data_IF_270357481437
#
_entry.id   IF_270357481437
#
_cell.length_a   1.000
_cell.length_b   1.000
_cell.length_c   1.000
_cell.angle_alpha   90.00
_cell.angle_beta   90.00
_cell.angle_gamma   90.00
#
_symmetry.space_group_name_H-M   'P 1'
#
loop_
_entity.id
_entity.type
_entity.pdbx_description
1 polymer ?
#
# COMPACT_ATOMS: atom_id res chain seq x y z
N UNK A 1 3.37 3.66 10.13
CA UNK A 1 4.40 2.97 11.22
C UNK A 1 5.16 4.24 12.59
N UNK A 2 5.37 4.96 11.66
CA UNK A 2 6.07 6.05 12.62
C UNK A 2 5.23 7.19 13.32
N UNK A 3 3.65 7.20 13.19
CA UNK A 3 2.78 7.77 13.87
C UNK A 3 3.74 9.23 14.36
N UNK A 4 3.57 10.51 13.92
CA UNK A 4 4.50 11.55 13.80
C UNK A 4 3.56 12.15 13.25
N UNK A 5 2.68 13.25 14.16
CA UNK A 5 2.15 14.32 13.89
C UNK A 5 2.72 15.64 13.40
N UNK A 6 3.64 15.78 14.17
CA UNK A 6 4.23 16.98 13.55
C UNK A 6 5.03 16.90 12.74
N UNK A 7 4.80 15.61 11.51
CA UNK A 7 5.58 15.67 10.30
C UNK A 7 4.70 16.39 9.34
N UNK A 8 5.48 17.22 8.23
CA UNK A 8 4.76 17.33 7.08
C UNK A 8 4.96 17.10 5.62
N UNK A 9 4.24 17.22 4.40
CA UNK A 9 4.55 16.52 3.50
C UNK A 9 5.48 17.53 2.90
N UNK A 10 6.58 16.68 2.29
CA UNK A 10 7.71 17.06 1.38
C UNK A 10 7.76 16.58 0.05
N UNK A 11 8.24 16.99 -0.28
CA UNK A 11 9.17 16.88 -1.60
C UNK A 11 10.49 17.25 -1.67
N UNK A 12 11.48 16.53 -2.11
CA UNK A 12 12.73 16.23 -1.79
C UNK A 12 13.86 15.92 -3.24
N UNK A 13 14.58 16.40 -3.00
CA UNK A 13 15.92 15.67 -4.59
C UNK A 13 15.29 16.20 -6.11
N UNK A 14 14.29 17.36 -6.06
CA UNK A 14 14.03 18.14 -7.01
C UNK A 14 15.42 18.77 -7.79
N UNK A 15 16.02 18.84 -8.92
CA UNK A 15 16.76 19.27 -10.39
C UNK A 15 16.57 20.29 -11.15
N UNK A 16 17.14 20.43 -11.59
CA UNK A 16 17.01 21.08 -13.12
C UNK A 16 16.23 20.20 -14.14
N UNK A 17 16.40 18.80 -13.82
CA UNK A 17 16.04 17.63 -14.69
C UNK A 17 14.64 17.05 -14.37
N UNK A 18 14.36 17.60 -12.98
CA UNK A 18 12.57 17.46 -13.27
C UNK A 18 11.17 17.88 -13.45
N UNK A 19 10.97 17.29 -13.89
CA UNK A 19 9.54 17.97 -14.39
C UNK A 19 8.08 17.38 -14.08
N UNK A 20 6.83 17.89 -14.04
CA UNK A 20 5.75 17.47 -14.00
C UNK A 20 5.59 16.14 -13.58
N UNK A 21 6.23 15.07 -15.20
CA UNK A 21 5.86 13.49 -14.96
C UNK A 21 6.65 13.41 -14.11
N UNK A 22 7.67 13.79 -13.47
CA UNK A 22 8.60 13.08 -12.36
C UNK A 22 7.58 13.42 -11.11
N UNK A 23 7.13 14.43 -10.77
CA UNK A 23 6.57 14.67 -9.28
C UNK A 23 5.27 14.17 -9.54
N UNK A 24 4.63 13.41 -10.80
CA UNK A 24 3.67 12.79 -10.34
C UNK A 24 3.67 11.12 -10.48
N UNK A 25 4.92 10.83 -11.23
CA UNK A 25 5.44 9.30 -10.73
C UNK A 25 5.83 9.00 -9.45
N UNK A 26 6.21 10.14 -8.42
CA UNK A 26 6.71 10.20 -7.42
C UNK A 26 5.26 9.93 -6.26
N UNK A 27 4.60 10.48 -6.34
CA UNK A 27 3.55 10.64 -5.70
C UNK A 27 2.84 8.96 -5.89
N UNK A 28 2.33 8.43 -7.22
CA UNK A 28 1.96 7.71 -7.38
C UNK A 28 3.15 6.27 -6.77
N UNK A 29 4.74 6.49 -6.37
CA UNK A 29 5.50 5.75 -6.03
C UNK A 29 5.34 5.66 -4.48
N UNK A 30 4.79 6.65 -3.95
CA UNK A 30 4.75 6.74 -2.48
C UNK A 30 3.61 5.77 -1.62
N UNK A 31 2.91 5.64 -1.97
CA UNK A 31 1.82 4.75 -1.90
C UNK A 31 2.35 3.43 -1.67
N UNK A 32 3.17 2.45 -2.46
CA UNK A 32 3.65 1.41 -2.46
C UNK A 32 4.95 1.31 -1.51
N UNK A 33 5.62 2.47 -1.25
CA UNK A 33 6.68 2.52 -0.22
C UNK A 33 6.02 2.69 1.21
N UNK A 34 4.73 3.12 1.58
CA UNK A 34 4.22 3.41 2.41
C UNK A 34 3.78 2.09 2.63
N UNK A 35 3.15 1.21 2.10
CA UNK A 35 2.48 -0.16 1.88
C UNK A 35 3.50 -0.78 2.65
N UNK A 36 4.87 -1.01 2.35
CA UNK A 36 6.31 -2.00 2.49
C UNK A 36 6.16 -1.46 3.83
N UNK A 37 6.62 -0.45 4.37
CA UNK A 37 6.80 0.08 5.90
C UNK A 37 5.93 -0.58 6.75
N UNK A 38 4.18 -0.27 5.92
CA UNK A 38 3.54 -1.24 6.94
C UNK A 38 4.06 -2.93 7.07
N UNK A 39 4.24 -3.32 5.73
CA UNK A 39 4.28 -4.64 5.67
C UNK A 39 6.05 -5.07 6.06
N UNK A 40 6.62 -4.60 6.22
CA UNK A 40 7.73 -4.53 7.02
C UNK A 40 7.87 -4.54 8.80
N UNK A 41 6.73 -3.72 9.49
CA UNK A 41 6.18 -3.59 10.43
C UNK A 41 5.63 -5.38 11.03
N UNK A 42 4.48 -5.36 10.37
CA UNK A 42 3.71 -6.31 10.71
C UNK A 42 4.10 -7.59 10.66
N UNK A 43 5.51 -7.96 9.32
CA UNK A 43 6.14 -9.23 9.80
C UNK A 43 7.24 -8.70 11.35
N UNK A 44 7.76 -7.94 11.01
CA UNK A 44 8.59 -7.59 12.39
C UNK A 44 7.73 -8.28 13.62
N UNK A 45 6.10 -7.86 13.51
CA UNK A 45 5.29 -7.81 14.62
C UNK A 45 5.35 -9.47 15.01
N UNK A 46 4.81 -10.39 13.53
CA UNK A 46 4.36 -11.30 13.43
C UNK A 46 5.05 -12.86 13.73
N UNK A 47 6.68 -12.18 12.77
CA UNK A 47 7.34 -12.89 12.27
C UNK A 47 6.62 -13.83 11.42
N UNK A 48 5.35 -13.71 10.63
CA UNK A 48 4.75 -14.17 9.79
C UNK A 48 5.46 -13.91 7.95
N UNK A 49 5.78 -14.26 7.59
CA UNK A 49 6.41 -13.83 5.64
C UNK A 49 4.49 -14.02 5.30
N UNK A 50 4.87 -12.47 4.06
CA UNK A 50 4.05 -12.32 3.41
C UNK A 50 4.78 -13.22 1.93
N UNK A 51 3.14 -13.66 1.82
CA UNK A 51 2.91 -15.06 0.37
C UNK A 51 2.54 -13.92 -0.87
N UNK A 52 1.52 -13.51 -0.43
CA UNK A 52 0.78 -12.41 -1.40
C UNK A 52 0.02 -11.24 -0.58
N UNK A 53 -0.22 -10.85 -1.53
CA UNK A 53 -1.08 -9.48 -0.92
C UNK A 53 -2.07 -9.29 -1.86
N UNK A 54 -3.36 -9.01 -1.38
CA UNK A 54 -5.06 -8.96 -1.34
C UNK A 54 -5.15 -7.51 -1.73
N UNK A 55 -5.48 -6.94 -2.47
CA UNK A 55 -5.61 -5.57 -2.60
C UNK A 55 -7.18 -4.66 -3.82
N UNK A 56 -7.71 -4.38 -2.88
CA UNK A 56 -8.86 -3.66 -3.46
C UNK A 56 -8.69 -2.46 -3.50
N UNK A 57 -10.19 -1.74 -3.88
CA UNK A 57 -10.67 -0.42 -4.57
C UNK A 57 -10.16 -0.12 -5.09
N UNK A 58 -10.58 1.70 -5.42
CA UNK A 58 -10.63 2.27 -6.64
C UNK A 58 -8.65 2.48 -7.37
N UNK A 59 -8.10 2.65 -6.36
CA UNK A 59 -6.70 2.54 -6.62
C UNK A 59 -6.00 1.38 -7.00
N UNK A 60 -6.49 0.15 -7.17
CA UNK A 60 -5.91 -0.46 -7.78
C UNK A 60 -6.50 -1.08 -9.37
N UNK A 61 -6.87 0.08 -10.00
CA UNK A 61 -7.20 0.01 -11.18
C UNK A 61 -6.14 0.47 -12.43
N UNK A 62 -4.74 1.28 -11.51
CA UNK A 62 -3.64 1.91 -11.70
C UNK A 62 -2.63 0.49 -11.69
N UNK A 63 -2.72 0.27 -12.99
CA UNK A 63 -1.53 -0.92 -13.24
C UNK A 63 -0.31 -0.48 -12.86
N UNK A 64 0.43 0.83 -13.11
CA UNK A 64 1.77 1.30 -12.68
C UNK A 64 2.05 0.96 -11.01
N UNK A 65 0.74 1.16 -10.29
CA UNK A 65 0.95 1.59 -8.68
C UNK A 65 0.79 -0.05 -8.46
N UNK A 66 0.15 -0.70 -9.26
CA UNK A 66 -0.05 -2.20 -8.73
C UNK A 66 1.40 -2.77 -9.03
N UNK A 67 1.76 -2.57 -10.60
CA UNK A 67 2.86 -3.41 -10.29
C UNK A 67 4.32 -2.84 -9.69
N UNK A 68 4.21 -1.96 -9.45
CA UNK A 68 5.44 -0.72 -7.92
C UNK A 68 4.86 -1.32 -7.40
N UNK A 69 4.20 -1.90 -6.42
CA UNK A 69 3.48 -1.92 -5.08
C UNK A 69 4.18 -3.64 -5.43
N UNK A 70 3.72 -4.79 -6.44
CA UNK A 70 4.55 -5.79 -6.29
C UNK A 70 6.02 -5.91 -6.35
N UNK A 71 6.57 -5.52 -6.99
CA UNK A 71 7.91 -4.64 -6.74
C UNK A 71 8.47 -4.62 -5.87
N UNK A 72 8.37 -3.91 -5.22
CA UNK A 72 8.44 -3.44 -3.54
C UNK A 72 8.25 -4.70 -2.79
N UNK A 73 7.31 -4.80 -2.60
CA UNK A 73 7.09 -6.15 -1.60
C UNK A 73 7.98 -7.23 -2.01
N UNK A 74 8.47 -7.54 -3.63
CA UNK A 74 8.72 -8.73 -3.57
C UNK A 74 7.73 -9.82 -3.50
N UNK A 75 6.41 -9.91 -3.53
CA UNK A 75 5.20 -10.74 -3.57
C UNK A 75 3.88 -10.66 -4.67
N UNK A 76 3.57 -11.42 -4.71
CA UNK A 76 2.63 -11.45 -6.09
C UNK A 76 1.66 -10.51 -5.14
N UNK A 77 0.56 -9.26 -5.98
CA UNK A 77 -0.60 -8.61 -5.67
C UNK A 77 -1.45 -9.54 -6.72
N UNK A 78 -2.67 -9.44 -5.88
CA UNK A 78 -3.68 -10.14 -5.75
C UNK A 78 -5.02 -9.29 -6.09
N UNK A 79 -5.80 -8.89 -7.68
CA UNK A 79 -7.06 -8.61 -6.85
C UNK A 79 -8.36 -9.26 -6.90
N UNK A 80 -9.30 -9.35 -6.57
CA UNK A 80 -10.59 -10.00 -6.96
C UNK A 80 -11.07 -9.34 -8.25
N UNK A 81 -11.86 -9.95 -8.76
CA UNK A 81 -12.94 -9.94 -9.65
C UNK A 81 -13.91 -8.40 -9.44
N UNK A 82 -14.63 -8.57 -8.01
CA UNK A 82 -15.22 -7.58 -7.48
C UNK A 82 -14.40 -6.55 -6.59
N UNK A 83 -14.44 -5.21 -7.17
CA UNK A 83 -13.58 -4.17 -6.51
C UNK A 83 -14.01 -3.48 -5.35
N UNK A 84 -15.29 -3.26 -5.04
CA UNK A 84 -16.17 -3.20 -3.97
C UNK A 84 -16.20 -4.10 -2.74
N UNK A 85 -15.26 -4.35 -1.87
CA UNK A 85 -15.13 -5.57 -1.42
C UNK A 85 -15.74 -5.24 -0.02
N UNK A 86 -16.24 -3.85 0.44
CA UNK A 86 -16.64 -3.45 1.66
C UNK A 86 -17.81 -3.65 1.59
N UNK A 87 -18.29 -3.43 0.73
CA UNK A 87 -19.70 -2.98 0.38
C UNK A 87 -19.91 -4.67 -0.01
N UNK A 88 -19.67 -5.60 -0.27
CA UNK A 88 -19.80 -7.09 -0.77
C UNK A 88 -19.50 -7.71 0.83
N UNK A 89 -18.62 -7.95 1.24
CA UNK A 89 -18.28 -8.08 2.83
C UNK A 89 -19.63 -7.69 3.89
N UNK A 90 -20.03 -6.76 4.08
CA UNK A 90 -21.68 -6.16 4.34
C UNK A 90 -22.36 -6.93 3.77
N UNK A 91 -22.57 -7.37 2.84
CA UNK A 91 -23.64 -8.29 1.83
C UNK A 91 -23.73 -9.79 2.34
N UNK A 92 -22.15 -10.19 2.42
CA UNK A 92 -22.17 -11.10 3.20
C UNK A 92 -22.39 -11.91 4.36
N UNK A 93 -22.20 -10.49 4.83
CA UNK A 93 -22.59 -10.60 6.54
C UNK A 93 -23.95 -10.82 7.07
N UNK A 94 -24.69 -9.85 6.32
CA UNK A 94 -26.42 -10.21 6.23
C UNK A 94 -27.13 -10.88 5.53
N UNK A 95 -26.23 -11.36 4.68
CA UNK A 95 -27.05 -12.77 4.03
C UNK A 95 -26.67 -13.97 4.25
N UNK A 96 -25.41 -14.30 5.62
CA UNK A 96 -25.66 -15.60 6.13
C UNK A 96 -26.81 -14.84 7.62
N UNK A 97 -26.59 -13.82 8.12
CA UNK A 97 -27.34 -13.63 9.40
C UNK A 97 -28.80 -13.85 8.58
N UNK A 98 -29.33 -14.06 7.96
CA UNK A 98 -30.94 -14.14 7.47
C UNK A 98 -30.99 -15.53 6.43
N UNK A 99 -29.67 -16.50 6.47
CA UNK A 99 -29.72 -17.69 6.39
C UNK A 99 -29.89 -17.87 4.18
N UNK A 100 -29.52 -16.78 3.56
CA UNK A 100 -29.17 -16.80 2.53
C UNK A 100 -27.75 -17.38 1.74
N UNK A 101 -27.06 -17.00 2.88
CA UNK A 101 -25.55 -18.25 2.73
C UNK A 101 -25.30 -19.09 3.96
N UNK A 102 -25.17 -20.47 3.52
CA UNK A 102 -25.15 -20.87 4.99
C UNK A 102 -23.70 -20.94 6.02
N UNK A 103 -22.70 -20.07 5.44
CA UNK A 103 -21.87 -19.61 6.43
C UNK A 103 -20.28 -18.98 5.60
N UNK A 104 -19.25 -18.94 5.88
CA UNK A 104 -18.53 -18.50 5.35
C UNK A 104 -17.55 -19.57 4.15
N UNK A 105 -18.07 -20.59 3.81
CA UNK A 105 -17.60 -21.68 2.78
C UNK A 105 -18.15 -21.15 1.59
N UNK A 106 -19.36 -20.27 1.80
CA UNK A 106 -20.16 -19.96 0.45
C UNK A 106 -19.21 -18.67 -0.18
N UNK A 107 -18.64 -17.96 1.13
CA UNK A 107 -18.08 -16.80 0.78
C UNK A 107 -16.69 -16.76 0.21
N UNK A 108 -16.03 -17.66 0.69
CA UNK A 108 -14.91 -18.12 0.26
C UNK A 108 -14.77 -18.84 -1.46
N UNK A 109 -16.19 -19.58 -2.32
CA UNK A 109 -16.37 -19.96 -3.11
C UNK A 109 -16.65 -19.06 -3.93
N UNK A 110 -17.42 -18.07 -3.57
CA UNK A 110 -17.72 -16.61 -4.60
C UNK A 110 -16.74 -16.16 -4.86
N UNK A 111 -15.41 -16.64 -3.79
CA UNK A 111 -14.54 -15.33 -4.03
C UNK A 111 -13.75 -15.79 -5.40
N UNK A 112 -13.28 -14.56 -6.52
CA UNK A 112 -12.68 -14.69 -7.86
C UNK A 112 -11.60 -14.17 -7.82
N UNK A 113 -10.48 -14.43 -8.31
CA UNK A 113 -9.62 -13.41 -8.97
C UNK A 113 -9.61 -13.05 -10.01
N UNK A 114 -9.25 -12.06 -10.10
CA UNK A 114 -9.59 -10.61 -11.71
C UNK A 114 -8.30 -10.72 -11.89
N UNK A 115 -7.19 -10.23 -11.10
CA UNK A 115 -6.17 -9.87 -11.82
C UNK A 115 -4.70 -9.98 -10.83
N UNK A 116 -3.71 -10.49 -11.50
CA UNK A 116 -2.49 -10.69 -10.62
C UNK A 116 -1.23 -10.08 -11.39
N UNK A 117 -0.43 -9.53 -10.10
CA UNK A 117 0.71 -8.84 -10.82
C UNK A 117 1.92 -10.05 -10.00
N UNK A 118 2.82 -10.43 -10.62
CA UNK A 118 4.26 -10.90 -10.37
C UNK A 118 4.96 -9.75 -10.32
N UNK A 119 6.01 -9.59 -8.57
CA UNK A 119 6.64 -9.08 -8.48
C UNK A 119 8.71 -9.21 -9.74
N UNK A 120 8.74 -7.74 -10.04
CA UNK A 120 9.92 -7.90 -10.71
C UNK A 120 11.04 -8.56 -10.21
N UNK A 121 12.39 -8.75 -11.12
CA UNK A 121 13.65 -9.36 -10.04
C UNK A 121 14.74 -8.50 -9.50
N UNK A 122 14.50 -7.27 -10.03
CA UNK A 122 15.60 -5.93 -9.45
C UNK A 122 15.38 -5.85 -8.07
N UNK A 123 15.72 -6.71 -7.17
CA UNK A 123 15.24 -6.21 -5.98
C UNK A 123 16.39 -5.38 -5.57
N UNK A 124 17.63 -5.23 -6.06
CA UNK A 124 18.89 -4.66 -5.22
C UNK A 124 18.14 -2.91 -5.69
N UNK A 125 17.90 -2.79 -6.72
CA UNK A 125 17.21 -1.58 -7.34
C UNK A 125 16.01 -0.88 -6.60
N UNK A 126 15.00 -2.02 -6.11
CA UNK A 126 13.93 -1.44 -4.93
C UNK A 126 14.52 -0.95 -4.27
N UNK A 127 15.72 -2.03 -2.89
CA UNK A 127 15.97 -2.10 -2.02
C UNK A 127 16.48 -0.52 -1.46
N UNK A 128 17.26 -0.66 -2.83
CA UNK A 128 17.86 0.94 -3.04
C UNK A 128 16.87 2.62 -2.79
N UNK A 129 16.07 2.13 -3.39
CA UNK A 129 15.12 3.26 -4.01
C UNK A 129 13.87 3.42 -2.22
N UNK A 130 13.92 2.10 -2.31
CA UNK A 130 13.50 1.99 -0.57
C UNK A 130 14.11 2.85 0.46
N UNK A 131 15.67 2.73 0.39
CA UNK A 131 16.26 3.45 1.80
C UNK A 131 16.51 4.78 1.27
N UNK A 132 16.13 5.22 0.33
CA UNK A 132 16.01 6.62 0.02
C UNK A 132 14.29 7.22 0.26
N UNK A 133 13.81 6.70 0.03
CA UNK A 133 12.65 6.61 0.64
C UNK A 133 12.40 6.76 1.93
N UNK A 134 12.94 5.68 3.08
CA UNK A 134 13.25 6.27 4.45
C UNK A 134 13.83 7.19 4.47
N UNK A 135 14.98 7.72 3.91
CA UNK A 135 15.52 8.68 3.88
C UNK A 135 14.60 9.95 4.48
N UNK A 136 14.09 9.85 3.05
CA UNK A 136 13.00 11.11 3.11
C UNK A 136 11.89 11.37 3.81
N UNK A 137 11.95 10.34 4.30
CA UNK A 137 10.39 10.50 5.20
C UNK A 137 11.10 10.90 6.76
N UNK A 138 12.31 10.81 6.97
CA UNK A 138 12.84 11.15 8.33
C UNK A 138 13.48 12.62 8.12
N UNK A 139 13.44 13.43 7.31
CA UNK A 139 13.02 14.57 6.83
C UNK A 139 11.93 14.98 7.08
N UNK A 140 10.84 14.46 7.28
CA UNK A 140 9.74 15.65 7.60
C UNK A 140 9.51 15.19 8.92
N UNK A 141 10.00 15.07 9.56
CA UNK A 141 9.95 15.07 11.12
C UNK A 141 10.26 16.04 11.74
N UNK A 142 9.72 16.40 12.53
CA UNK A 142 9.83 17.38 13.94
C UNK A 142 9.68 18.73 12.67
N UNK A 143 8.86 18.84 11.61
CA UNK A 143 8.46 19.94 11.19
C UNK A 143 7.76 21.08 11.83
N UNK A 144 6.57 20.70 12.96
CA UNK A 144 6.07 21.75 13.23
C UNK A 144 6.82 21.99 15.12
N UNK A 145 7.29 23.17 15.24
CA UNK A 145 7.43 23.70 16.17
C UNK A 145 6.37 23.70 17.56
N UNK A 146 6.12 22.73 18.32
CA UNK A 146 5.09 22.66 18.89
C UNK A 146 5.51 23.89 20.49
N UNK A 147 6.65 24.33 20.03
CA UNK A 147 6.74 25.49 21.38
C UNK A 147 6.16 26.59 21.04
N UNK A 148 5.79 26.93 19.59
CA UNK A 148 5.44 28.25 19.13
C UNK A 148 3.47 28.33 18.75
N UNK A 149 2.89 27.06 18.80
CA UNK A 149 1.72 27.06 18.47
C UNK A 149 0.94 26.93 20.45
N UNK A 150 1.70 27.07 21.21
CA UNK A 150 0.87 27.01 22.19
C UNK A 150 1.70 28.47 23.22
N UNK A 151 2.03 29.61 22.31
CA UNK A 151 2.21 31.12 22.74
C UNK A 151 1.09 32.21 22.01
#
# INVERSE_FOLDING_TARGET
>A
PYWKDDARGAIVGLTRYNNKGHIARAVQEATPYQTREVFDAMVADSGVELKELRVDGGMTKDEMVMQFQADQLGVPLVRPQVLETTALGAAYAAGIAVGFWDGEQDVIDNWAEGKRWEPGKDREEYDRNYRLWKKAVTRTFEWVDTDVENA
#
